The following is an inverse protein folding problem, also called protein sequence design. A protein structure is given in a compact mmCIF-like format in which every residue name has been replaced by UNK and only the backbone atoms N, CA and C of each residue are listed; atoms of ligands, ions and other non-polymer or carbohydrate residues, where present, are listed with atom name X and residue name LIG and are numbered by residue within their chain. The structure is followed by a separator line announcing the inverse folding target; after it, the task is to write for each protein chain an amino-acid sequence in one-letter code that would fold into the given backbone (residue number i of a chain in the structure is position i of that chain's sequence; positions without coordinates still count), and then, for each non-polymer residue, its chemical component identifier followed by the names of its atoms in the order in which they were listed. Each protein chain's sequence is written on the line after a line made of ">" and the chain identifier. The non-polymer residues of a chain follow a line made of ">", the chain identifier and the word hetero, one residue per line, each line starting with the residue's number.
data_IF_464826391010
#
_entry.id   IF_464826391010
#
_cell.length_a   1.000
_cell.length_b   1.000
_cell.length_c   1.000
_cell.angle_alpha   90.00
_cell.angle_beta   90.00
_cell.angle_gamma   90.00
#
_symmetry.space_group_name_H-M   'P 1'
#
loop_
_entity.id
_entity.type
_entity.pdbx_description
1 polymer ?
#
# COMPACT_ATOMS: atom_id res chain seq x y z
N UNK A 1 -1.41 33.43 1.78
CA UNK A 1 -2.67 32.74 2.18
C UNK A 1 -2.33 31.61 2.83
N UNK A 2 -3.26 31.15 4.08
CA UNK A 2 -2.88 30.92 5.12
C UNK A 2 -3.44 28.86 4.33
N UNK A 3 -2.20 28.01 4.74
CA UNK A 3 -2.19 27.16 4.60
C UNK A 3 -2.75 26.35 5.07
N UNK A 4 -3.60 24.79 4.92
CA UNK A 4 -4.64 24.25 5.43
C UNK A 4 -3.22 22.75 5.88
N UNK A 5 -2.56 23.12 7.24
CA UNK A 5 -1.87 21.98 7.71
C UNK A 5 -2.74 20.37 8.35
N UNK A 6 -2.22 20.07 8.28
CA UNK A 6 -3.30 18.35 8.48
C UNK A 6 -1.75 18.10 8.78
N UNK A 7 -2.40 17.48 10.82
CA UNK A 7 -2.17 16.70 11.47
C UNK A 7 -1.73 15.43 11.06
N UNK A 8 -0.77 14.83 10.64
CA UNK A 8 -0.05 13.89 9.89
C UNK A 8 0.10 12.41 10.71
N UNK A 9 -0.26 13.55 12.42
CA UNK A 9 0.84 12.49 13.28
C UNK A 9 2.10 12.12 13.49
N UNK A 10 3.47 12.06 12.08
CA UNK A 10 4.48 11.92 11.71
C UNK A 10 5.23 13.29 12.02
N UNK A 11 6.45 12.75 12.76
CA UNK A 11 7.31 13.99 13.49
C UNK A 11 8.25 14.45 12.18
N UNK A 12 8.49 14.10 11.00
CA UNK A 12 9.24 14.30 9.68
C UNK A 12 8.19 14.61 8.52
N UNK A 13 7.01 14.84 8.69
CA UNK A 13 5.91 14.59 7.31
C UNK A 13 5.24 15.51 7.58
N UNK A 14 4.62 16.66 7.10
CA UNK A 14 3.43 17.66 7.08
C UNK A 14 2.80 17.42 5.70
N UNK A 15 1.11 17.11 6.36
CA UNK A 15 0.10 16.82 5.09
C UNK A 15 -0.24 18.11 4.83
N UNK A 16 -0.11 19.07 3.81
CA UNK A 16 -0.61 20.02 3.27
C UNK A 16 -1.58 20.05 2.37
N UNK A 17 -3.35 20.28 2.58
CA UNK A 17 -4.23 20.30 1.76
C UNK A 17 -3.91 22.04 0.91
N UNK A 18 -3.82 21.16 -0.51
CA UNK A 18 -4.27 22.33 -2.15
C UNK A 18 -5.56 22.47 -2.47
N UNK A 19 -5.25 23.20 -3.46
CA UNK A 19 -6.93 23.42 -4.05
C UNK A 19 -7.38 22.06 -4.43
N UNK A 20 -8.52 21.57 -4.62
CA UNK A 20 -8.94 20.71 -5.39
C UNK A 20 -9.02 19.33 -4.29
N UNK A 21 -8.83 18.36 -4.97
CA UNK A 21 -8.08 16.94 -4.50
C UNK A 21 -6.70 16.89 -4.40
N UNK A 22 -6.14 17.65 -3.68
CA UNK A 22 -4.69 17.57 -4.45
C UNK A 22 -3.92 17.81 -2.74
N UNK A 23 -2.90 17.23 -2.57
CA UNK A 23 -2.58 17.23 -1.08
C UNK A 23 -0.75 16.93 -1.74
N UNK A 24 -0.58 17.69 -0.80
CA UNK A 24 1.40 17.76 -0.34
C UNK A 24 1.96 16.75 0.69
N UNK A 25 2.26 16.34 0.78
CA UNK A 25 2.93 15.44 1.44
C UNK A 25 4.53 15.87 1.85
N UNK A 26 5.40 16.19 2.74
CA UNK A 26 6.20 17.13 2.40
C UNK A 26 7.07 16.48 3.99
N UNK A 27 8.63 17.10 3.40
CA UNK A 27 9.51 16.76 4.06
C UNK A 27 10.01 18.25 4.66
N UNK A 28 9.12 18.36 5.69
CA UNK A 28 9.75 19.56 6.14
C UNK A 28 11.20 20.17 7.11
N UNK A 29 11.51 18.56 7.45
CA UNK A 29 13.17 18.31 8.03
C UNK A 29 14.13 18.32 6.61
N UNK A 30 13.68 18.35 5.53
CA UNK A 30 14.42 18.25 4.17
C UNK A 30 15.03 19.74 3.78
N UNK A 31 16.49 19.65 3.81
CA UNK A 31 16.28 21.26 3.52
C UNK A 31 16.49 21.46 2.06
N UNK A 32 16.36 20.60 1.17
CA UNK A 32 15.12 21.00 -0.28
C UNK A 32 13.69 20.98 -0.39
N UNK A 33 12.91 20.77 1.19
CA UNK A 33 11.50 21.08 1.14
C UNK A 33 10.86 19.90 0.26
N UNK A 34 11.37 18.63 -0.11
CA UNK A 34 11.33 17.60 -0.83
C UNK A 34 9.32 17.06 -0.92
N UNK A 35 8.70 17.33 -1.84
CA UNK A 35 7.21 16.61 -1.61
C UNK A 35 6.91 15.63 -2.51
N UNK A 36 6.11 14.84 -2.20
CA UNK A 36 4.92 14.06 -2.71
C UNK A 36 3.47 14.31 -2.80
N UNK A 37 3.11 14.60 -3.86
CA UNK A 37 1.99 15.05 -4.56
C UNK A 37 0.68 13.63 -4.91
N UNK A 38 -0.21 14.13 -3.73
CA UNK A 38 -1.69 12.70 -3.45
C UNK A 38 -2.50 13.38 -4.29
N UNK A 39 -3.26 12.80 -5.59
CA UNK A 39 -4.24 13.33 -6.53
C UNK A 39 -5.31 12.62 -6.15
N UNK A 40 -6.31 12.28 -5.42
CA UNK A 40 -7.39 11.55 -4.73
C UNK A 40 -8.59 12.00 -6.77
N UNK A 41 -8.82 10.61 -7.21
CA UNK A 41 -9.81 11.16 -8.35
C UNK A 41 -11.38 9.96 -7.04
N UNK A 42 -11.84 10.25 -8.60
CA UNK A 42 -13.50 9.52 -7.96
C UNK A 42 -13.22 8.22 -8.30
N UNK A 43 -12.41 7.50 -8.54
CA UNK A 43 -12.34 6.03 -9.01
C UNK A 43 -10.95 5.69 -8.55
N UNK A 44 -9.85 6.25 -8.75
CA UNK A 44 -8.25 6.08 -8.25
C UNK A 44 -7.35 7.19 -7.74
N UNK A 45 -6.84 7.30 -6.94
CA UNK A 45 -5.68 7.68 -6.66
C UNK A 45 -4.46 7.27 -7.47
N UNK A 46 -3.63 9.11 -7.51
CA UNK A 46 -2.02 9.12 -8.15
C UNK A 46 -1.30 9.74 -7.11
N UNK A 47 -0.25 8.91 -6.65
CA UNK A 47 1.10 9.36 -6.06
C UNK A 47 1.90 9.86 -6.78
N UNK A 48 2.42 11.06 -7.07
CA UNK A 48 3.68 11.44 -7.84
C UNK A 48 4.52 11.93 -6.57
N UNK A 49 5.48 11.19 -6.70
CA UNK A 49 6.54 11.12 -5.64
C UNK A 49 8.11 11.72 -6.56
N UNK A 50 8.82 12.66 -5.58
CA UNK A 50 9.77 13.29 -6.40
C UNK A 50 10.55 13.15 -5.02
N UNK A 51 10.56 12.43 -3.84
CA UNK A 51 11.00 12.20 -2.82
C UNK A 51 12.42 11.59 -3.07
N UNK A 52 13.35 12.05 -1.64
CA UNK A 52 15.31 11.60 -1.90
C UNK A 52 14.96 10.22 -0.69
N UNK A 53 13.40 9.82 -0.12
CA UNK A 53 13.44 8.51 0.59
C UNK A 53 14.37 8.87 1.95
N UNK A 54 14.31 10.15 2.82
CA UNK A 54 15.21 9.98 3.71
C UNK A 54 14.07 9.79 4.92
N UNK A 55 12.99 10.06 4.92
CA UNK A 55 11.89 10.03 5.93
C UNK A 55 11.31 8.91 5.47
N UNK A 56 10.68 7.90 6.56
CA UNK A 56 10.08 6.92 6.19
C UNK A 56 8.40 6.79 6.19
N UNK A 57 7.90 6.90 5.01
CA UNK A 57 6.83 7.30 4.64
C UNK A 57 5.33 6.85 5.33
N UNK A 58 6.08 5.65 6.04
CA UNK A 58 5.14 4.43 6.73
C UNK A 58 3.40 4.25 6.96
N UNK A 59 3.00 5.70 6.86
CA UNK A 59 1.43 5.31 6.61
C UNK A 59 1.02 5.25 4.66
N UNK A 60 2.36 5.00 4.20
CA UNK A 60 2.28 3.77 3.31
C UNK A 60 3.41 2.78 3.67
N UNK A 61 2.36 1.63 3.86
CA UNK A 61 2.37 0.40 4.23
C UNK A 61 3.51 -0.51 3.44
N UNK A 62 5.14 -0.27 3.48
CA UNK A 62 5.74 -0.93 3.40
C UNK A 62 5.53 -2.40 3.11
N UNK A 63 5.32 -3.20 1.69
CA UNK A 63 4.47 -4.37 1.69
C UNK A 63 4.85 -4.83 0.63
N UNK A 64 6.69 -5.70 0.72
CA UNK A 64 7.68 -5.96 0.04
C UNK A 64 6.93 -7.92 -0.17
N UNK A 65 6.92 -8.12 -1.50
CA UNK A 65 6.02 -9.48 -1.67
C UNK A 65 5.86 -9.49 -3.30
N UNK A 66 4.75 -8.74 -4.06
CA UNK A 66 4.43 -8.64 -4.97
C UNK A 66 5.74 -8.30 -5.90
N UNK A 67 6.32 -7.05 -5.83
CA UNK A 67 7.96 -6.76 -5.77
C UNK A 67 8.73 -6.39 -4.43
N UNK A 68 9.81 -6.32 -4.62
CA UNK A 68 10.56 -6.31 -3.25
C UNK A 68 10.30 -4.25 -3.07
N UNK A 69 9.70 -3.07 -3.33
CA UNK A 69 9.13 -2.04 -3.64
C UNK A 69 8.04 -1.77 -3.69
N UNK A 70 6.99 -2.70 -3.21
CA UNK A 70 5.63 -2.93 -3.06
C UNK A 70 4.95 -2.16 -2.32
N UNK A 71 3.98 -1.24 -1.91
CA UNK A 71 3.86 -0.52 -0.85
C UNK A 71 1.99 -0.68 -0.86
N UNK A 72 1.41 -0.31 0.01
CA UNK A 72 0.10 0.40 0.30
C UNK A 72 -0.43 1.34 1.37
N UNK A 73 -1.10 2.35 0.70
CA UNK A 73 -1.55 3.41 1.41
C UNK A 73 -2.41 3.29 2.26
N UNK A 74 -2.55 4.19 3.85
CA UNK A 74 -3.45 3.32 4.79
C UNK A 74 -3.91 4.57 4.92
N UNK A 75 -5.31 5.24 4.76
CA UNK A 75 -6.54 6.93 5.47
C UNK A 75 -6.94 6.04 6.22
N UNK A 76 -6.41 6.17 7.66
CA UNK A 76 -7.21 6.19 8.93
C UNK A 76 -8.18 6.73 9.38
N UNK A 77 -8.45 7.87 8.67
CA UNK A 77 -9.99 8.82 8.54
C UNK A 77 -10.98 8.77 8.51
N UNK A 78 -10.84 7.63 6.80
CA UNK A 78 -11.63 7.28 6.20
C UNK A 78 -11.82 6.00 6.10
N UNK A 79 -11.30 5.19 6.91
CA UNK A 79 -10.99 3.67 7.35
C UNK A 79 -10.93 2.53 5.70
N UNK A 80 -10.00 3.68 4.68
CA UNK A 80 -9.13 3.44 3.56
C UNK A 80 -8.02 2.98 3.48
N UNK A 81 -7.77 1.52 2.51
CA UNK A 81 -6.78 0.90 2.49
C UNK A 81 -6.27 1.06 0.74
N UNK A 82 -5.62 1.65 0.17
CA UNK A 82 -5.16 1.66 -1.09
C UNK A 82 -3.99 0.45 -1.31
N UNK A 83 -4.29 -0.89 -2.53
CA UNK A 83 -3.61 -1.45 -1.88
C UNK A 83 -2.31 -1.81 -3.02
N UNK A 84 -2.23 -0.92 -3.80
CA UNK A 84 -0.99 -1.81 -4.96
C UNK A 84 -1.62 -3.07 -5.55
N UNK A 85 -0.45 -3.82 -6.36
CA UNK A 85 -0.20 -4.75 -6.47
C UNK A 85 -0.13 -5.94 -5.60
N UNK A 86 0.25 -5.56 -4.47
CA UNK A 86 0.35 -6.79 -3.38
C UNK A 86 -1.03 -7.13 -2.89
N UNK A 87 -1.72 -6.52 -3.35
CA UNK A 87 -3.48 -7.57 -3.45
C UNK A 87 -4.11 -6.86 -4.45
N UNK A 88 -4.56 -8.19 -4.91
CA UNK A 88 -5.86 -8.20 -6.07
C UNK A 88 -6.61 -9.76 -5.67
N UNK A 89 -7.82 -9.45 -6.64
CA UNK A 89 -8.77 -10.78 -5.71
C UNK A 89 -7.99 -12.59 -6.44
N UNK A 90 -7.45 -12.04 -7.73
CA UNK A 90 -6.57 -13.22 -8.23
C UNK A 90 -4.96 -14.02 -7.63
N UNK A 91 -4.63 -12.71 -6.77
CA UNK A 91 -3.18 -13.17 -5.96
C UNK A 91 -2.39 -13.74 -6.81
N UNK A 92 -1.89 -12.83 -7.82
CA UNK A 92 -0.83 -13.29 -8.59
C UNK A 92 0.25 -12.92 -8.10
N UNK A 93 1.17 -14.14 -7.89
CA UNK A 93 2.99 -13.93 -7.60
C UNK A 93 3.74 -14.53 -8.68
N UNK A 94 4.80 -13.57 -9.12
CA UNK A 94 5.52 -14.45 -9.83
C UNK A 94 6.66 -14.02 -9.59
N UNK A 95 7.54 -15.54 -9.02
CA UNK A 95 8.67 -15.51 -7.98
C UNK A 95 9.67 -16.17 -8.73
N UNK A 96 9.67 -16.63 -10.48
CA UNK A 96 10.65 -16.97 -11.31
C UNK A 96 10.68 -16.17 -12.64
N UNK A 97 9.58 -15.31 -13.06
CA UNK A 97 10.12 -14.56 -14.30
C UNK A 97 11.36 -13.78 -14.39
N UNK A 98 11.79 -13.78 -15.51
CA UNK A 98 13.10 -12.83 -15.91
C UNK A 98 12.33 -11.78 -16.55
N UNK A 99 11.36 -11.63 -17.15
CA UNK A 99 11.22 -10.96 -18.13
C UNK A 99 11.09 -9.39 -17.76
N UNK A 100 11.92 -8.30 -18.08
CA UNK A 100 11.48 -7.12 -17.51
C UNK A 100 11.91 -6.87 -15.95
N UNK A 101 12.34 -7.72 -15.45
CA UNK A 101 12.46 -7.54 -13.66
C UNK A 101 11.31 -7.66 -12.86
N UNK A 102 10.19 -8.42 -13.52
CA UNK A 102 8.76 -8.39 -13.38
C UNK A 102 9.53 -10.34 -12.56
N UNK A 103 8.88 -11.05 -11.46
CA UNK A 103 9.37 -11.80 -11.09
C UNK A 103 10.31 -11.87 -9.98
N UNK A 104 10.94 -10.81 -9.31
CA UNK A 104 11.61 -11.04 -7.94
C UNK A 104 10.48 -10.84 -6.54
N UNK A 105 9.61 -11.80 -6.63
CA UNK A 105 8.70 -12.02 -5.46
C UNK A 105 9.27 -12.84 -4.46
N UNK A 106 9.12 -12.51 -3.53
CA UNK A 106 9.77 -13.23 -2.42
C UNK A 106 8.31 -14.22 -1.75
N UNK A 107 8.24 -15.11 -1.90
CA UNK A 107 6.71 -15.55 -0.63
C UNK A 107 6.79 -15.66 0.54
N UNK A 108 7.87 -15.48 1.15
CA UNK A 108 8.27 -15.59 2.68
C UNK A 108 7.80 -14.18 3.01
N UNK A 109 8.75 -13.12 2.36
CA UNK A 109 8.58 -11.59 2.24
C UNK A 109 6.71 -11.30 2.30
N UNK A 110 6.25 -11.93 0.71
CA UNK A 110 4.45 -11.61 0.84
C UNK A 110 4.04 -12.34 2.12
N UNK A 111 4.18 -13.37 2.16
CA UNK A 111 3.28 -13.97 3.39
C UNK A 111 3.55 -13.16 5.24
N UNK A 112 4.85 -12.70 5.16
CA UNK A 112 4.85 -11.70 6.31
C UNK A 112 4.02 -10.44 6.32
N UNK A 113 4.17 -9.51 4.73
CA UNK A 113 3.55 -8.71 4.52
C UNK A 113 1.78 -8.73 4.47
N UNK A 114 1.37 -9.86 3.60
CA UNK A 114 -0.09 -10.19 3.96
C UNK A 114 -0.59 -10.16 5.79
N UNK A 115 -0.08 -11.23 6.28
CA UNK A 115 -0.05 -11.56 7.49
C UNK A 115 -0.54 -9.86 8.33
N UNK A 116 0.76 -9.58 8.23
CA UNK A 116 0.85 -8.15 8.95
C UNK A 116 -0.45 -6.95 8.29
N UNK A 117 -0.71 -7.31 6.96
CA UNK A 117 -1.80 -5.90 6.52
C UNK A 117 -3.00 -6.81 6.75
N UNK A 118 -3.29 -8.08 7.45
CA UNK A 118 -4.44 -8.45 7.94
C UNK A 118 -4.68 -8.35 9.36
N UNK A 119 -3.93 -7.31 10.21
CA UNK A 119 -4.15 -6.84 11.61
C UNK A 119 -4.79 -5.77 11.70
N UNK A 120 -4.76 -5.30 10.41
CA UNK A 120 -5.92 -3.58 10.46
C UNK A 120 -7.20 -4.04 9.86
N UNK A 121 -7.56 -5.13 9.38
CA UNK A 121 -9.10 -5.27 9.03
C UNK A 121 -9.85 -4.72 9.90
N UNK A 122 -9.86 -4.92 11.19
CA UNK A 122 -10.89 -4.65 11.86
C UNK A 122 -11.15 -2.90 11.81
N UNK A 123 -10.02 -1.94 11.47
CA UNK A 123 -10.56 -0.34 11.75
C UNK A 123 -10.53 -0.06 10.11
N UNK A 124 -10.70 -1.03 9.29
CA UNK A 124 -11.10 -0.63 7.49
C UNK A 124 -12.61 -0.80 7.50
N UNK A 125 -12.91 0.17 6.83
CA UNK A 125 -14.05 0.19 6.13
C UNK A 125 -14.15 -0.60 4.43
N UNK A 126 -13.34 -0.28 3.27
CA UNK A 126 -13.11 -0.12 2.68
C UNK A 126 -11.69 -0.26 2.25
N UNK A 127 -11.49 -1.36 0.74
CA UNK A 127 -10.50 -2.07 0.65
C UNK A 127 -10.86 -1.73 -1.14
N UNK A 128 -9.38 -1.25 -1.78
CA UNK A 128 -9.44 -1.03 -3.46
C UNK A 128 -7.94 -1.98 -4.02
N UNK A 129 -8.75 -2.57 -4.50
CA UNK A 129 -7.59 -3.45 -4.93
C UNK A 129 -7.23 -3.18 -6.39
N UNK A 130 -5.80 -3.79 -6.54
CA UNK A 130 -5.09 -2.76 -7.98
C UNK A 130 -6.60 -3.39 -9.25
N UNK A 131 -6.31 -5.08 -8.95
CA UNK A 131 -7.25 -5.31 -10.23
C UNK A 131 -8.16 -6.39 -9.40
N UNK A 132 -9.65 -6.76 -10.33
CA UNK A 132 -10.35 -7.31 -10.22
C UNK A 132 -11.82 -6.40 -9.87
N UNK A 133 -12.63 -6.39 -8.98
CA UNK A 133 -13.50 -5.65 -8.41
C UNK A 133 -12.71 -4.04 -8.21
N UNK A 134 -13.07 -3.14 -8.42
CA UNK A 134 -12.72 -2.16 -7.81
C UNK A 134 -12.66 -1.43 -6.04
N UNK A 135 -13.89 -2.40 -5.32
CA UNK A 135 -13.95 -2.18 -4.58
C UNK A 135 -14.35 -3.54 -3.38
N UNK A 136 -13.44 -3.42 -2.36
CA UNK A 136 -13.43 -5.43 -2.11
C UNK A 136 -13.97 -5.08 -0.40
N UNK A 137 -14.46 -6.18 0.27
CA UNK A 137 -14.80 -5.98 1.41
C UNK A 137 -12.92 -6.15 2.53
N UNK A 138 -12.88 -5.89 3.31
CA UNK A 138 -11.41 -6.14 4.16
C UNK A 138 -10.93 -7.56 4.60
N UNK A 139 -12.16 -7.97 4.79
CA UNK A 139 -12.10 -9.38 5.07
C UNK A 139 -11.52 -10.64 4.44
N UNK A 140 -11.47 -10.07 2.81
CA UNK A 140 -10.77 -10.78 2.20
C UNK A 140 -9.26 -10.90 2.53
N UNK A 141 -8.62 -9.61 3.39
CA UNK A 141 -7.00 -9.88 3.62
C UNK A 141 -6.94 -10.98 4.44
N UNK A 142 -7.71 -11.41 5.61
CA UNK A 142 -7.45 -12.23 6.49
C UNK A 142 -7.41 -13.67 5.37
N UNK A 143 -8.41 -14.00 4.98
CA UNK A 143 -8.53 -14.98 3.48
C UNK A 143 -6.94 -15.19 2.56
N UNK A 144 -6.82 -14.24 2.56
CA UNK A 144 -5.35 -14.22 1.62
C UNK A 144 -3.94 -14.42 2.48
N UNK A 145 -4.14 -13.90 3.63
CA UNK A 145 -3.00 -14.05 4.50
C UNK A 145 -3.37 -15.97 5.07
N UNK A 146 -4.03 -16.34 5.23
CA UNK A 146 -4.31 -17.60 5.75
C UNK A 146 -4.03 -18.69 3.91
N UNK A 147 -4.02 -17.70 2.99
CA UNK A 147 -3.99 -18.67 2.00
C UNK A 147 -2.28 -18.56 1.61
N UNK A 148 -1.48 -17.54 1.63
CA UNK A 148 -0.27 -17.79 1.90
C UNK A 148 0.25 -17.90 3.01
N UNK A 149 -0.20 -18.20 4.55
CA UNK A 149 0.43 -19.39 5.46
C UNK A 149 -0.04 -20.54 4.92
N UNK A 150 -0.48 -21.40 3.99
CA UNK A 150 -0.95 -22.56 3.68
C UNK A 150 0.01 -22.83 2.46
N UNK A 151 0.09 -21.78 1.93
CA UNK A 151 1.57 -22.33 0.98
C UNK A 151 2.36 -22.55 1.46
N UNK A 152 3.40 -21.38 2.24
CA UNK A 152 4.78 -21.69 2.79
C UNK A 152 4.77 -22.76 3.60
N UNK A 153 3.62 -23.36 4.51
CA UNK A 153 3.58 -24.18 5.23
C UNK A 153 3.28 -25.75 4.50
N UNK A 154 2.92 -26.03 2.94
CA UNK A 154 2.91 -27.10 2.55
C UNK A 154 1.19 -27.26 2.61
N UNK A 155 0.36 -26.98 3.05
CA UNK A 155 -0.95 -27.65 3.94
C UNK A 155 -1.88 -26.68 2.33
N UNK A 156 -1.84 -26.09 1.46
CA UNK A 156 -2.27 -25.64 0.25
C UNK A 156 -2.26 -26.91 -0.54
N UNK A 157 -3.21 -27.41 -0.40
CA UNK A 157 -3.60 -28.33 -1.28
C UNK A 157 -3.96 -27.95 -3.51
N UNK A 158 -3.22 -28.81 -4.13
CA UNK A 158 -3.89 -28.76 -5.47
C UNK A 158 -3.82 -30.06 -6.49
N UNK A 159 -4.62 -30.00 -6.72
CA UNK A 159 -4.59 -31.55 -7.72
C UNK A 159 -3.99 -30.68 -9.44
N UNK A 160 -3.01 -31.67 -9.40
CA UNK A 160 -2.61 -31.04 -10.99
C UNK A 160 -3.81 -31.54 -12.09
#
# INVERSE_FOLDING_TARGET
>A
MKQEIIDSGNEWFDVIKLPGNVYAIVEEGHIQNVRSFLIIGSKNALLFDTGMGIGNIKEVLYTPGHSEDSIMLLDRGNRILFTGDTFSEWMIAFFDSQMYGFGLSNIKNYTKSMKEISRYVADLEYLYPSHGKPLSSPEVLIKAARAFENVISGKAGGSI
#
